data_IF_962094059264
#
_entry.id   IF_962094059264
#
_cell.length_a   1.000
_cell.length_b   1.000
_cell.length_c   1.000
_cell.angle_alpha   90.00
_cell.angle_beta   90.00
_cell.angle_gamma   90.00
#
_symmetry.space_group_name_H-M   'P 1'
#
loop_
_entity.id
_entity.type
_entity.pdbx_description
1 polymer ?
#
# COMPACT_ATOMS: atom_id res chain seq x y z
N UNK A 1 -4.74 -15.16 9.40
CA UNK A 1 -6.01 -15.06 8.67
C UNK A 1 -6.53 -14.00 7.99
N UNK A 2 -6.87 -13.36 6.81
CA UNK A 2 -6.71 -12.24 6.68
C UNK A 2 -7.80 -11.81 5.47
N UNK A 3 -9.22 -12.05 5.29
CA UNK A 3 -10.02 -11.90 4.18
C UNK A 3 -10.02 -10.37 4.25
N UNK A 4 -9.12 -9.85 3.43
CA UNK A 4 -9.22 -8.52 3.19
C UNK A 4 -9.41 -8.24 1.63
N UNK A 5 -9.61 -8.86 0.17
CA UNK A 5 -9.69 -7.66 -0.73
C UNK A 5 -10.82 -8.21 -1.60
N UNK A 6 -11.79 -8.75 -1.08
CA UNK A 6 -12.86 -9.38 -1.75
C UNK A 6 -13.89 -8.67 -2.01
N UNK A 7 -13.88 -7.68 -1.97
CA UNK A 7 -14.98 -6.54 -2.24
C UNK A 7 -15.75 -5.19 -3.11
N UNK A 8 -14.58 -5.26 -4.09
CA UNK A 8 -14.65 -3.68 -4.78
C UNK A 8 -15.32 -4.33 -6.08
N UNK A 9 -15.42 -5.34 -6.30
CA UNK A 9 -16.49 -5.57 -7.52
C UNK A 9 -17.98 -5.76 -7.46
N UNK A 10 -18.82 -6.02 -6.41
CA UNK A 10 -19.93 -6.28 -6.02
C UNK A 10 -20.96 -4.81 -6.39
N UNK A 11 -20.71 -3.72 -6.33
CA UNK A 11 -21.45 -2.75 -6.43
C UNK A 11 -21.79 -1.84 -7.09
N UNK A 12 -21.95 -2.78 -8.82
CA UNK A 12 -22.25 -2.04 -9.70
C UNK A 12 -23.94 -2.13 -10.21
N UNK A 13 -25.18 -3.30 -9.31
CA UNK A 13 -26.38 -3.60 -9.48
C UNK A 13 -27.39 -2.63 -8.64
N UNK A 14 -28.26 -1.89 -8.92
CA UNK A 14 -29.10 -1.40 -8.40
C UNK A 14 -29.28 -0.36 -7.28
N UNK A 15 -28.31 0.99 -8.28
CA UNK A 15 -29.21 2.15 -7.71
C UNK A 15 -30.75 2.39 -7.38
N UNK A 16 -31.81 1.90 -6.34
CA UNK A 16 -33.04 2.61 -5.72
C UNK A 16 -32.45 3.75 -5.23
N UNK A 17 -32.61 4.93 -5.84
CA UNK A 17 -32.72 5.89 -5.69
C UNK A 17 -33.85 6.45 -4.22
N UNK A 18 -33.74 6.02 -3.20
CA UNK A 18 -34.53 6.77 -2.63
C UNK A 18 -34.23 8.18 -1.93
N UNK A 19 -34.58 9.53 -2.34
CA UNK A 19 -34.28 10.40 -1.87
C UNK A 19 -34.45 11.05 -0.35
N UNK A 20 -33.64 10.75 -0.14
CA UNK A 20 -33.19 10.89 1.38
C UNK A 20 -32.27 11.93 1.84
N UNK A 21 -32.44 13.20 3.16
CA UNK A 21 -31.77 14.23 3.04
C UNK A 21 -30.05 14.17 3.40
N UNK A 22 -29.93 15.77 2.94
CA UNK A 22 -28.08 16.23 2.73
C UNK A 22 -27.55 15.52 3.99
N UNK A 23 -28.47 15.08 5.01
CA UNK A 23 -27.51 14.19 6.28
C UNK A 23 -26.28 13.29 6.34
N UNK A 24 -26.96 12.15 5.50
CA UNK A 24 -27.05 10.72 5.03
C UNK A 24 -26.00 10.34 4.71
N UNK A 25 -25.06 11.44 3.90
CA UNK A 25 -24.52 11.17 2.78
C UNK A 25 -22.90 11.24 3.88
N UNK A 26 -22.67 12.22 4.71
CA UNK A 26 -21.56 12.35 5.44
C UNK A 26 -21.69 11.18 6.60
N UNK A 27 -22.38 10.94 6.83
CA UNK A 27 -22.27 9.64 7.96
C UNK A 27 -22.11 8.42 7.62
N UNK A 28 -22.03 8.32 5.32
CA UNK A 28 -21.82 6.88 5.29
C UNK A 28 -20.45 6.72 4.91
N UNK A 29 -19.60 8.08 4.95
CA UNK A 29 -18.22 8.27 4.53
C UNK A 29 -17.64 8.07 5.81
N UNK A 30 -18.03 8.73 6.49
CA UNK A 30 -17.69 8.45 8.21
C UNK A 30 -17.46 7.19 9.08
N UNK A 31 -18.53 6.22 8.62
CA UNK A 31 -18.70 4.77 9.11
C UNK A 31 -17.66 3.73 8.07
N UNK A 32 -17.59 3.87 6.85
CA UNK A 32 -16.80 3.55 5.65
C UNK A 32 -15.25 3.48 6.19
N UNK A 33 -15.01 4.83 6.92
CA UNK A 33 -13.44 5.13 7.23
C UNK A 33 -13.16 4.61 8.14
N UNK A 34 -14.19 4.42 9.44
CA UNK A 34 -14.11 3.90 10.72
C UNK A 34 -14.14 2.42 11.28
N UNK A 35 -14.24 1.84 10.29
CA UNK A 35 -14.88 0.43 10.67
C UNK A 35 -14.44 -0.85 9.53
N UNK A 36 -13.40 -0.91 9.61
CA UNK A 36 -12.79 -1.97 9.16
C UNK A 36 -12.02 -3.03 8.21
N UNK A 37 -10.99 -1.90 7.38
CA UNK A 37 -10.63 -3.05 6.56
C UNK A 37 -10.85 -2.60 4.94
N UNK A 38 -11.16 -0.90 4.61
CA UNK A 38 -11.48 -0.57 3.53
C UNK A 38 -10.21 0.13 3.19
N UNK A 39 -10.04 -0.22 2.23
CA UNK A 39 -8.60 0.45 1.00
C UNK A 39 -9.24 1.92 0.47
N UNK A 40 -9.18 2.95 0.63
CA UNK A 40 -8.93 4.00 -0.44
C UNK A 40 -7.98 4.49 -1.35
N UNK A 41 -8.30 4.42 -2.63
CA UNK A 41 -7.68 4.80 -3.31
C UNK A 41 -8.19 6.23 -4.45
N UNK A 42 -7.53 7.56 -3.78
CA UNK A 42 -7.51 8.67 -4.93
C UNK A 42 -6.67 9.38 -5.70
N UNK A 43 -6.87 9.86 -6.86
CA UNK A 43 -5.86 10.22 -8.05
C UNK A 43 -6.97 10.86 -8.95
N UNK A 44 -5.94 12.36 -9.38
CA UNK A 44 -6.72 12.83 -10.26
C UNK A 44 -7.56 11.93 -11.60
N UNK A 45 -7.10 10.60 -11.79
CA UNK A 45 -7.32 10.19 -13.21
C UNK A 45 -7.22 8.61 -13.04
N UNK A 46 -8.62 8.15 -13.14
CA UNK A 46 -8.48 6.23 -13.07
C UNK A 46 -9.03 5.96 -14.67
N UNK A 47 -7.99 5.06 -14.84
CA UNK A 47 -8.37 4.06 -16.16
C UNK A 47 -8.48 2.28 -15.83
N UNK A 48 -9.71 1.84 -15.88
CA UNK A 48 -10.37 0.78 -15.59
C UNK A 48 -10.49 -0.10 -16.94
N UNK A 49 -9.54 -1.04 -17.53
CA UNK A 49 -9.41 -2.16 -18.66
C UNK A 49 -10.15 -3.32 -18.06
N UNK A 50 -11.54 -3.60 -18.64
CA UNK A 50 -11.93 -4.70 -18.10
C UNK A 50 -11.75 -6.12 -18.63
N UNK A 51 -11.62 -6.13 -19.76
CA UNK A 51 -10.72 -7.05 -20.85
C UNK A 51 -9.66 -7.25 -20.47
N UNK A 52 -8.49 -6.79 -19.41
CA UNK A 52 -7.26 -6.91 -18.88
C UNK A 52 -7.28 -6.90 -17.40
N UNK A 53 -8.26 -6.96 -16.61
CA UNK A 53 -8.32 -6.59 -15.65
C UNK A 53 -7.28 -5.71 -14.81
N UNK A 54 -7.29 -4.50 -15.35
CA UNK A 54 -6.25 -3.73 -15.03
C UNK A 54 -6.66 -2.53 -14.65
N UNK A 55 -6.26 -1.85 -13.68
CA UNK A 55 -6.67 -0.36 -13.14
C UNK A 55 -5.22 0.35 -13.42
N UNK A 56 -5.16 1.58 -13.41
CA UNK A 56 -4.53 2.45 -13.40
C UNK A 56 -4.64 4.11 -13.07
N UNK A 57 -3.86 4.54 -11.45
CA UNK A 57 -4.52 5.15 -11.20
C UNK A 57 -3.13 6.22 -11.33
N UNK A 58 -3.75 7.76 -12.04
CA UNK A 58 -2.41 8.78 -12.37
C UNK A 58 -2.69 9.94 -11.57
N UNK A 59 -1.66 10.83 -11.40
CA UNK A 59 -1.37 12.04 -10.56
C UNK A 59 -2.21 12.34 -8.74
N UNK A 60 -1.12 12.64 -8.35
CA UNK A 60 -1.57 12.50 -6.99
C UNK A 60 -2.04 11.61 -5.96
N UNK A 61 -2.09 10.16 -6.63
CA UNK A 61 -2.25 8.80 -6.13
C UNK A 61 -2.21 8.93 -5.00
N UNK A 62 -3.08 8.87 -4.13
CA UNK A 62 -2.81 8.34 -2.23
C UNK A 62 -3.82 7.07 -2.13
N UNK A 63 -3.54 6.18 -1.61
CA UNK A 63 -4.30 4.86 -1.10
C UNK A 63 -4.49 4.94 0.72
N UNK A 64 -4.99 4.61 1.04
CA UNK A 64 -5.05 4.87 2.33
C UNK A 64 -5.67 3.14 2.82
N UNK A 65 -4.90 2.80 3.81
CA UNK A 65 -5.45 1.57 4.30
C UNK A 65 -5.33 1.61 5.45
N UNK A 66 -6.05 0.28 6.54
CA UNK A 66 -5.76 0.91 7.79
C UNK A 66 -4.41 0.72 8.80
N UNK A 67 -3.92 1.79 8.94
CA UNK A 67 -2.69 1.75 9.51
C UNK A 67 -1.36 1.96 8.60
N UNK A 68 -1.91 1.96 7.04
CA UNK A 68 -0.65 2.39 5.81
C UNK A 68 -1.59 3.95 5.34
N UNK A 69 -0.64 4.19 4.80
CA UNK A 69 -0.81 5.44 3.88
C UNK A 69 0.36 5.24 2.49
N UNK A 70 0.32 4.94 1.35
CA UNK A 70 0.98 4.91 0.34
C UNK A 70 0.85 6.55 -0.51
N UNK A 71 1.42 7.10 -0.92
CA UNK A 71 1.28 8.54 -1.94
C UNK A 71 2.34 8.25 -3.07
N UNK A 72 2.22 8.18 -4.52
CA UNK A 72 2.75 8.26 -5.61
C UNK A 72 2.43 8.85 -7.28
N UNK A 73 2.88 8.95 -7.54
CA UNK A 73 2.54 9.50 -8.85
C UNK A 73 2.00 8.71 -9.69
N UNK A 74 1.71 7.51 -9.60
CA UNK A 74 1.12 6.39 -10.43
C UNK A 74 0.92 5.56 -9.74
N UNK A 75 -0.56 4.84 -9.57
CA UNK A 75 -0.76 3.26 -9.29
C UNK A 75 -1.26 2.12 -10.36
N UNK A 76 -0.58 1.47 -10.61
CA UNK A 76 -1.51 -0.16 -11.40
C UNK A 76 -1.34 -1.33 -10.48
N UNK A 77 -3.18 -1.64 -10.57
CA UNK A 77 -3.45 -2.77 -10.07
C UNK A 77 -3.64 -3.55 -11.15
N UNK A 78 -3.50 -5.12 -10.96
CA UNK A 78 -4.00 -6.30 -11.69
C UNK A 78 -4.66 -7.05 -10.93
N UNK A 79 -5.92 -7.10 -11.60
CA UNK A 79 -6.65 -8.12 -10.63
C UNK A 79 -6.87 -9.57 -11.41
N UNK A 80 -7.52 -11.20 -10.75
CA UNK A 80 -7.86 -11.77 -11.17
C UNK A 80 -9.04 -12.06 -11.57
N UNK A 81 -9.43 -13.04 -12.27
CA UNK A 81 -10.89 -13.02 -12.84
C UNK A 81 -12.06 -13.03 -11.94
N UNK A 82 -11.64 -13.48 -10.60
CA UNK A 82 -12.53 -13.29 -9.22
C UNK A 82 -12.41 -11.89 -8.88
N UNK A 83 -11.84 -10.95 -9.45
CA UNK A 83 -11.75 -9.35 -8.97
C UNK A 83 -10.66 -9.03 -8.04
N UNK A 84 -9.81 -10.22 -7.47
CA UNK A 84 -9.24 -9.82 -6.21
C UNK A 84 -7.92 -8.73 -6.91
N UNK A 85 -7.19 -8.65 -6.06
CA UNK A 85 -5.68 -7.56 -6.44
C UNK A 85 -4.74 -8.42 -6.50
N UNK A 86 -3.99 -9.01 -7.68
CA UNK A 86 -2.73 -10.19 -7.37
C UNK A 86 -1.42 -9.41 -7.37
N UNK A 87 -1.17 -8.06 -8.04
CA UNK A 87 -0.29 -7.17 -8.00
C UNK A 87 -0.67 -5.51 -8.05
N UNK A 88 0.10 -4.71 -7.41
CA UNK A 88 -0.02 -3.79 -7.22
C UNK A 88 1.58 -3.07 -7.84
N UNK A 89 2.09 -2.12 -8.57
CA UNK A 89 2.60 -1.30 -9.04
C UNK A 89 2.67 0.40 -8.50
N UNK A 90 3.22 0.38 -7.71
CA UNK A 90 3.50 2.03 -7.70
C UNK A 90 4.50 2.88 -8.15
N UNK A 91 4.50 3.89 -8.93
CA UNK A 91 5.62 4.49 -9.82
C UNK A 91 5.87 6.30 -9.81
N UNK A 92 6.82 6.73 -9.33
CA UNK A 92 7.22 7.99 -9.10
C UNK A 92 7.17 8.21 -7.46
N UNK A 93 8.29 9.10 -7.15
CA UNK A 93 8.01 9.56 -5.55
C UNK A 93 7.33 8.22 -4.45
N UNK A 94 7.96 7.28 -4.58
CA UNK A 94 6.63 6.09 -3.76
C UNK A 94 7.30 6.72 -2.24
N UNK A 95 5.93 6.93 -1.63
CA UNK A 95 6.14 7.02 -0.26
C UNK A 95 5.49 6.43 0.96
N UNK A 96 5.83 5.32 1.80
CA UNK A 96 4.64 4.76 2.52
C UNK A 96 5.38 4.58 3.72
N UNK A 97 3.95 4.88 4.55
CA UNK A 97 3.56 5.28 6.41
C UNK A 97 3.76 3.95 6.47
N UNK A 98 3.65 3.18 7.50
CA UNK A 98 3.11 2.64 8.43
C UNK A 98 3.53 2.72 9.75
N UNK A 99 2.76 3.02 10.69
CA UNK A 99 3.19 3.26 12.31
C UNK A 99 4.18 4.32 12.51
N UNK A 100 4.88 3.46 12.69
CA UNK A 100 6.56 4.42 12.99
C UNK A 100 7.53 3.97 12.08
N UNK A 101 6.87 3.42 10.95
CA UNK A 101 7.75 2.94 9.64
C UNK A 101 7.95 3.59 8.28
N UNK A 102 9.06 4.46 8.05
CA UNK A 102 8.72 5.32 6.43
C UNK A 102 9.04 3.95 5.21
N UNK A 103 9.18 4.06 4.28
CA UNK A 103 9.43 3.51 3.11
C UNK A 103 9.08 4.28 1.77
N UNK A 104 10.64 4.95 1.04
CA UNK A 104 10.47 5.92 0.16
C UNK A 104 11.35 4.78 -1.13
N UNK A 105 10.73 5.00 -2.23
CA UNK A 105 11.93 4.42 -3.56
C UNK A 105 11.22 4.94 -4.34
N UNK A 106 11.30 4.90 -5.77
CA UNK A 106 11.47 5.67 -7.58
C UNK A 106 10.27 4.62 -7.92
N UNK A 107 10.09 3.17 -7.00
CA UNK A 107 9.36 2.41 -7.29
C UNK A 107 9.18 1.24 -6.45
N UNK A 108 7.94 1.34 -6.08
CA UNK A 108 7.39 -0.03 -5.32
C UNK A 108 6.32 -1.08 -5.96
N UNK A 109 6.86 -2.59 -5.89
CA UNK A 109 6.09 -3.57 -6.08
C UNK A 109 5.31 -4.22 -5.41
N UNK A 110 4.60 -5.05 -5.18
CA UNK A 110 3.62 -6.18 -4.21
C UNK A 110 3.05 -7.34 -5.18
N UNK A 111 3.86 -7.73 -4.87
CA UNK A 111 3.09 -9.47 -5.56
C UNK A 111 2.32 -9.96 -4.39
N UNK A 112 0.89 -10.43 -4.49
CA UNK A 112 0.14 -10.28 -3.43
C UNK A 112 -0.17 -11.66 -3.04
N UNK A 113 0.02 -12.35 -4.33
CA UNK A 113 0.10 -13.72 -4.03
C UNK A 113 1.10 -14.26 -3.59
N UNK A 114 2.33 -14.07 -3.74
CA UNK A 114 3.19 -14.62 -3.37
C UNK A 114 3.85 -13.74 -1.83
N UNK A 115 3.22 -12.72 -1.61
CA UNK A 115 3.48 -12.17 -0.57
C UNK A 115 5.29 -10.98 -0.08
N UNK A 116 5.15 -10.51 -1.52
CA UNK A 116 6.87 -10.42 -2.20
C UNK A 116 6.75 -8.70 -2.54
N UNK A 117 6.95 -7.97 -1.65
CA UNK A 117 7.30 -6.62 -1.82
C UNK A 117 8.77 -6.46 -2.48
N UNK A 118 8.90 -5.71 -3.69
CA UNK A 118 10.29 -5.13 -4.20
C UNK A 118 10.25 -3.53 -4.26
N UNK A 119 11.43 -3.28 -3.60
CA UNK A 119 11.60 -1.41 -3.27
C UNK A 119 12.71 -1.54 -4.59
N UNK A 120 12.80 -0.26 -5.51
CA UNK A 120 13.98 -0.07 -6.43
C UNK A 120 13.89 1.53 -7.02
N UNK A 121 15.31 2.03 -7.01
CA UNK A 121 15.38 3.26 -7.33
C UNK A 121 15.12 4.11 -5.86
N UNK A 122 16.32 3.68 -5.64
CA UNK A 122 17.13 4.50 -4.30
C UNK A 122 16.11 4.46 -2.91
N UNK A 123 15.77 3.03 -2.62
CA UNK A 123 14.96 2.54 -1.79
C UNK A 123 15.56 2.98 -0.25
N UNK A 124 15.18 2.77 0.68
CA UNK A 124 15.15 3.47 1.71
C UNK A 124 14.53 2.81 2.47
N UNK A 125 14.06 2.43 3.74
CA UNK A 125 13.46 1.65 5.05
C UNK A 125 13.85 2.62 6.21
N UNK A 126 12.83 3.44 6.93
CA UNK A 126 13.27 4.17 7.78
C UNK A 126 12.56 3.39 8.96
N UNK A 127 12.91 3.59 10.33
CA UNK A 127 12.34 3.68 11.44
C UNK A 127 12.70 4.40 13.01
N UNK A 128 12.23 5.35 12.88
CA UNK A 128 13.19 6.70 13.67
C UNK A 128 13.97 7.15 13.55
N UNK A 129 15.10 7.27 13.84
CA UNK A 129 16.22 7.53 13.35
C UNK A 129 17.27 6.64 12.83
N UNK A 130 16.96 5.27 12.64
CA UNK A 130 17.55 3.89 11.91
C UNK A 130 16.87 3.70 10.67
N UNK A 131 18.09 3.72 9.72
CA UNK A 131 17.46 3.57 8.19
C UNK A 131 18.21 2.47 7.60
N UNK A 132 17.97 1.70 6.64
CA UNK A 132 18.62 0.97 6.00
C UNK A 132 17.96 1.21 4.26
N UNK A 133 19.12 1.30 3.25
CA UNK A 133 19.42 1.84 2.21
C UNK A 133 19.75 0.59 1.09
N UNK A 134 19.97 0.53 -0.34
CA UNK A 134 20.71 -0.15 -1.24
C UNK A 134 19.74 -0.37 -2.19
N UNK A 135 20.32 -0.80 -3.17
CA UNK A 135 20.10 -0.64 -4.68
C UNK A 135 18.54 -0.86 -5.01
N UNK A 136 18.37 -2.34 -4.40
CA UNK A 136 17.26 -3.17 -4.19
C UNK A 136 16.49 -3.52 -2.35
N UNK A 137 15.67 -3.28 -2.08
CA UNK A 137 14.48 -4.15 -1.04
C UNK A 137 13.61 -4.80 -1.34
N UNK A 138 13.74 -6.11 -1.15
CA UNK A 138 13.08 -7.00 -1.56
C UNK A 138 12.67 -7.44 0.01
N UNK A 139 11.17 -7.45 0.73
CA UNK A 139 10.71 -8.22 1.53
C UNK A 139 9.23 -9.36 1.35
N UNK A 140 9.42 -10.56 2.36
CA UNK A 140 8.84 -11.17 1.60
C UNK A 140 7.92 -11.51 3.03
N UNK A 141 6.64 -11.34 3.40
CA UNK A 141 5.64 -11.18 4.27
C UNK A 141 5.79 -12.44 5.10
N UNK A 142 5.04 -13.38 4.34
CA UNK A 142 5.35 -14.40 4.76
C UNK A 142 6.06 -15.38 5.62
N UNK A 143 7.65 -15.00 5.22
CA UNK A 143 8.22 -15.35 5.82
C UNK A 143 9.32 -14.55 6.62
N UNK A 144 8.62 -13.01 6.76
CA UNK A 144 9.63 -12.18 7.36
C UNK A 144 10.85 -11.90 7.29
N UNK A 145 11.33 -11.86 5.75
CA UNK A 145 12.78 -11.82 5.41
C UNK A 145 12.92 -11.22 4.44
N UNK A 146 13.56 -9.82 4.78
CA UNK A 146 14.13 -9.08 4.34
C UNK A 146 15.38 -9.30 3.58
N UNK A 147 15.45 -8.92 2.13
CA UNK A 147 16.86 -8.89 1.61
C UNK A 147 17.37 -7.58 1.31
N UNK A 148 18.28 -7.13 1.24
CA UNK A 148 18.94 -5.67 0.49
C UNK A 148 20.29 -5.94 -0.59
N UNK A 149 20.12 -5.76 -1.64
CA UNK A 149 21.55 -5.79 -2.48
C UNK A 149 21.16 -5.30 -3.57
N UNK A 150 22.02 -4.88 -4.86
CA UNK A 150 23.70 -4.97 -4.18
C UNK A 150 23.65 -3.61 -3.42
N UNK A 151 24.84 -3.38 -2.37
CA UNK A 151 25.28 -2.33 -2.05
C UNK A 151 24.40 -2.07 -0.79
N UNK A 152 24.18 -2.58 0.60
CA UNK A 152 23.34 -2.57 1.68
C UNK A 152 24.14 -1.74 2.32
N UNK A 153 23.55 -0.33 2.71
CA UNK A 153 23.55 0.20 3.85
C UNK A 153 22.93 0.33 5.13
N UNK A 154 23.32 -0.36 6.82
CA UNK A 154 22.59 0.30 7.40
C UNK A 154 22.91 0.82 9.00
N UNK A 155 22.02 2.03 8.85
CA UNK A 155 22.52 2.69 10.10
C UNK A 155 21.85 2.72 11.41
N UNK A 156 22.39 2.54 12.01
CA UNK A 156 21.93 2.74 13.84
C UNK A 156 22.57 3.51 14.50
N UNK A 157 21.50 4.33 14.99
CA UNK A 157 22.28 4.91 16.04
C UNK A 157 21.25 4.47 17.46
N UNK A 158 22.50 4.29 18.42
CA UNK A 158 22.15 4.07 19.43
C UNK A 158 21.83 4.96 20.65
N UNK A 159 20.55 4.53 21.08
CA UNK A 159 19.43 5.28 22.53
C UNK A 159 20.51 4.57 23.39
N UNK A 160 20.86 5.40 24.65
CA UNK A 160 21.42 5.19 25.48
C UNK A 160 21.30 3.48 26.11
N UNK A 161 21.73 2.47 25.53
CA UNK A 161 22.33 0.96 26.33
C UNK A 161 20.88 0.29 26.21
N UNK A 162 19.79 0.19 25.52
CA UNK A 162 18.99 -1.05 26.04
C UNK A 162 17.58 -1.13 24.53
N UNK A 163 18.30 -0.35 23.29
CA UNK A 163 17.64 -0.57 21.69
C UNK A 163 18.32 -2.12 21.63
N UNK A 164 17.12 -3.33 21.37
CA UNK A 164 16.83 -4.39 20.62
C UNK A 164 16.80 -4.06 19.02
N UNK A 165 17.68 -4.54 18.09
CA UNK A 165 17.01 -4.09 16.89
C UNK A 165 15.66 -4.22 16.26
N UNK A 166 14.96 -4.02 16.38
CA UNK A 166 13.30 -4.53 15.88
C UNK A 166 13.13 -3.96 14.60
N UNK A 167 13.48 -3.77 13.82
CA UNK A 167 13.40 -2.89 12.28
C UNK A 167 12.21 -3.61 11.83
N UNK A 168 11.82 -4.99 11.85
CA UNK A 168 10.92 -5.11 11.20
C UNK A 168 9.95 -6.20 12.15
N UNK A 169 10.19 -6.60 13.28
CA UNK A 169 9.33 -7.02 14.19
C UNK A 169 8.16 -6.17 15.25
N UNK A 170 6.69 -7.28 14.86
CA UNK A 170 5.62 -6.64 15.37
C UNK A 170 4.74 -5.60 15.14
#
# INVERSE_FOLDING_TARGET
MSKQLSFILSMLCTVNIVSLGVGAERQIEAELLDGGGVTVITSERLTFDYGKNYAVFEKDVVVTDPGMQLVADKLAVWFSETGDATLIKAEGAVHITQEDKVATAGQATYDIVNGKIVLVQNPRLQRGLHYLEGTTITYWRDKELLIVEPQSKLVIFPENGQDQIHLLGN
#
